data_IF_153125085764
#
_entry.id   IF_153125085764
#
_cell.length_a   1.000
_cell.length_b   1.000
_cell.length_c   1.000
_cell.angle_alpha   90.00
_cell.angle_beta   90.00
_cell.angle_gamma   90.00
#
_symmetry.space_group_name_H-M   'P 1'
#
loop_
_entity.id
_entity.type
_entity.pdbx_description
1 polymer ?
#
# COMPACT_ATOMS: atom_id res chain seq x y z
N UNK A 1 -8.39 8.13 1.75
CA UNK A 1 -7.67 7.23 0.59
C UNK A 1 -7.17 6.45 1.93
N UNK A 2 -6.28 7.14 2.54
CA UNK A 2 -5.51 6.72 3.49
C UNK A 2 -5.76 5.26 4.43
N UNK A 3 -7.35 6.11 4.90
CA UNK A 3 -7.79 5.08 6.14
C UNK A 3 -8.40 3.78 5.94
N UNK A 4 -8.69 3.52 4.43
CA UNK A 4 -8.83 2.23 3.52
C UNK A 4 -7.44 1.62 2.91
N UNK A 5 -6.57 1.89 3.13
CA UNK A 5 -5.46 1.33 3.02
C UNK A 5 -4.99 0.72 4.26
N UNK A 6 -5.12 1.55 5.49
CA UNK A 6 -4.69 1.09 7.09
C UNK A 6 -5.73 -0.23 7.18
N UNK A 7 -7.23 0.14 6.90
CA UNK A 7 -8.08 -1.18 7.06
C UNK A 7 -7.77 -2.49 6.13
N UNK A 8 -7.18 -2.35 5.25
CA UNK A 8 -6.86 -3.54 4.52
C UNK A 8 -5.62 -4.00 5.34
N UNK A 9 -4.59 -3.28 6.07
CA UNK A 9 -3.75 -3.90 6.66
C UNK A 9 -4.38 -4.48 7.98
N UNK A 10 -4.83 -3.98 9.02
CA UNK A 10 -5.45 -3.93 9.95
C UNK A 10 -6.69 -5.74 9.58
N UNK A 11 -7.23 -5.94 8.75
CA UNK A 11 -7.88 -6.70 8.16
C UNK A 11 -7.12 -8.30 8.52
N UNK A 12 -6.43 -7.64 7.54
CA UNK A 12 -4.83 -9.07 7.28
C UNK A 12 -4.01 -9.27 8.86
N UNK A 13 -4.13 -8.81 9.94
CA UNK A 13 -3.30 -8.87 11.01
C UNK A 13 -1.72 -8.46 10.25
N UNK A 14 -1.46 -7.62 8.88
CA UNK A 14 -0.53 -6.42 9.15
C UNK A 14 0.16 -5.76 9.80
N UNK A 15 1.31 -5.46 10.38
CA UNK A 15 1.82 -4.54 11.24
C UNK A 15 3.10 -4.20 9.97
N UNK A 16 2.64 -2.93 9.62
CA UNK A 16 3.90 -2.44 9.18
C UNK A 16 5.02 -2.13 10.13
N UNK A 17 6.27 -2.51 9.91
CA UNK A 17 7.48 -1.88 10.42
C UNK A 17 7.92 -0.80 9.86
N UNK A 18 7.84 -0.09 8.60
CA UNK A 18 8.09 1.14 8.44
C UNK A 18 7.18 1.63 7.47
N UNK A 19 6.43 2.92 7.84
CA UNK A 19 5.58 3.77 7.21
C UNK A 19 6.02 5.46 6.62
N UNK A 20 6.07 5.09 5.37
CA UNK A 20 6.22 6.38 5.29
C UNK A 20 4.82 7.35 3.98
N UNK A 21 4.30 8.25 4.22
CA UNK A 21 3.07 8.84 3.58
C UNK A 21 3.80 10.43 3.13
N UNK A 22 3.49 10.26 1.87
CA UNK A 22 3.99 12.09 1.62
C UNK A 22 2.93 12.60 0.26
N UNK A 23 2.97 13.78 0.39
CA UNK A 23 2.55 14.59 -0.59
C UNK A 23 3.32 14.81 -2.00
N UNK A 24 3.24 14.65 -3.10
CA UNK A 24 3.89 14.60 -4.14
C UNK A 24 2.71 15.24 -5.14
N UNK A 25 4.18 16.56 -5.72
CA UNK A 25 3.70 16.94 -7.09
C UNK A 25 3.26 15.90 -8.07
N UNK A 26 2.68 15.72 -8.82
CA UNK A 26 2.09 15.20 -9.98
C UNK A 26 1.68 16.34 -11.36
N UNK A 27 1.39 15.81 -12.32
CA UNK A 27 0.85 16.19 -13.96
C UNK A 27 -0.40 17.21 -13.38
N UNK A 28 -1.43 15.91 -12.67
CA UNK A 28 -2.68 16.62 -13.09
C UNK A 28 -3.00 17.04 -11.06
N UNK A 29 -2.01 17.35 -10.72
CA UNK A 29 -2.51 17.93 -9.46
C UNK A 29 -1.22 17.29 -8.18
N UNK A 30 -1.64 17.30 -6.79
CA UNK A 30 -1.21 16.42 -5.92
C UNK A 30 -1.43 15.20 -5.77
N UNK A 31 -0.84 14.30 -5.69
CA UNK A 31 -1.00 12.85 -5.06
C UNK A 31 -0.46 12.53 -4.52
N UNK A 32 -1.10 11.54 -3.51
CA UNK A 32 -0.52 11.08 -2.20
C UNK A 32 0.28 9.26 -2.34
N UNK A 33 1.84 9.35 -1.85
CA UNK A 33 2.28 8.44 -2.28
C UNK A 33 2.60 7.87 -0.77
N UNK A 34 2.58 6.55 -0.68
CA UNK A 34 2.27 5.01 0.85
C UNK A 34 3.70 4.71 0.68
N UNK A 35 4.79 4.25 1.38
CA UNK A 35 5.64 3.43 1.16
C UNK A 35 5.45 2.62 2.30
N UNK A 36 5.14 1.60 2.08
CA UNK A 36 5.06 0.55 4.02
C UNK A 36 5.79 -1.30 3.59
N UNK A 37 6.62 -1.21 4.84
CA UNK A 37 7.67 -2.60 4.89
C UNK A 37 6.23 -3.44 5.87
N UNK A 38 6.61 -4.74 5.59
CA UNK A 38 5.31 -5.37 6.66
C UNK A 38 6.22 -6.99 6.28
N UNK A 39 6.61 -7.57 7.22
CA UNK A 39 6.29 -9.13 7.30
C UNK A 39 5.38 -10.03 6.25
N UNK A 40 5.77 -10.16 5.44
CA UNK A 40 4.70 -11.28 5.09
C UNK A 40 5.12 -12.86 4.56
N UNK A 41 3.97 -13.54 4.89
CA UNK A 41 4.42 -14.87 4.49
C UNK A 41 5.27 -15.51 3.97
N UNK A 42 5.17 -15.06 2.48
CA UNK A 42 5.97 -15.65 1.02
C UNK A 42 5.52 -14.34 0.07
N UNK A 43 6.06 -14.09 -1.26
CA UNK A 43 5.74 -13.38 -1.94
C UNK A 43 4.30 -13.36 -2.55
N UNK A 44 4.02 -15.14 -2.92
CA UNK A 44 2.88 -14.92 -3.34
C UNK A 44 1.64 -14.20 -2.62
N UNK A 45 1.93 -14.33 -1.04
CA UNK A 45 1.45 -13.41 -0.16
C UNK A 45 1.26 -11.79 -0.57
N UNK A 46 2.38 -11.31 -0.69
CA UNK A 46 2.45 -10.11 -1.17
C UNK A 46 1.87 -9.47 -1.98
N UNK A 47 2.26 -10.11 -3.19
CA UNK A 47 1.30 -10.17 -4.39
C UNK A 47 0.06 -10.25 -3.93
N UNK A 48 -1.04 -10.95 -3.53
CA UNK A 48 -2.02 -10.48 -3.04
C UNK A 48 -2.68 -9.62 -2.44
N UNK A 49 -2.15 -9.01 -1.63
CA UNK A 49 -2.19 -7.77 -0.75
C UNK A 49 -1.89 -6.78 -1.46
N UNK A 50 -0.91 -6.55 -2.70
CA UNK A 50 -0.98 -5.63 -3.48
C UNK A 50 -1.74 -5.92 -4.18
N UNK A 51 -2.29 -6.46 -5.07
CA UNK A 51 -3.77 -6.43 -6.05
C UNK A 51 -4.93 -6.12 -5.01
N UNK A 52 -5.46 -6.49 -4.38
CA UNK A 52 -6.09 -6.04 -3.32
C UNK A 52 -6.16 -4.45 -3.17
N UNK A 53 -4.84 -3.87 -2.83
CA UNK A 53 -4.50 -2.34 -2.38
C UNK A 53 -5.08 -1.66 -3.83
N UNK A 54 -4.48 -2.30 -4.78
CA UNK A 54 -4.49 -1.83 -5.91
C UNK A 54 -6.22 -1.44 -6.82
N UNK A 55 -7.04 -2.41 -5.87
CA UNK A 55 -8.62 -2.06 -6.01
C UNK A 55 -9.35 -1.50 -5.28
N UNK A 56 -8.29 -0.44 -3.93
CA UNK A 56 -9.21 0.58 -3.57
C UNK A 56 -9.32 1.41 -4.57
N UNK A 57 -10.78 2.21 -4.32
CA UNK A 57 -10.63 3.36 -5.18
C UNK A 57 -10.28 4.82 -4.61
N UNK A 58 -9.57 5.10 -5.82
CA UNK A 58 -8.99 6.05 -6.06
C UNK A 58 -7.16 6.05 -5.57
N UNK A 59 -6.87 4.47 -5.68
CA UNK A 59 -5.41 4.03 -6.00
C UNK A 59 -5.11 4.00 -7.58
N UNK A 60 -4.19 4.66 -7.52
CA UNK A 60 -4.17 4.62 -9.11
C UNK A 60 -2.94 3.46 -9.99
N UNK A 61 -1.75 3.01 -8.26
CA UNK A 61 -0.96 2.08 -8.88
C UNK A 61 -0.31 1.52 -7.20
N UNK A 62 -0.06 0.18 -7.77
CA UNK A 62 0.37 -0.65 -6.00
C UNK A 62 1.66 -1.53 -6.66
N UNK A 63 3.05 -1.23 -6.34
CA UNK A 63 4.38 -1.72 -6.70
C UNK A 63 4.57 -2.41 -5.34
N UNK A 64 4.91 -3.79 -5.48
CA UNK A 64 4.84 -5.22 -4.32
C UNK A 64 6.45 -5.22 -4.65
N UNK A 65 7.26 -4.29 -3.92
CA UNK A 65 8.62 -5.48 -4.28
C UNK A 65 8.85 -6.48 -2.76
N UNK A 66 9.46 -7.19 -3.23
CA UNK A 66 9.79 -8.40 -2.24
C UNK A 66 11.35 -8.70 -2.99
N UNK A 67 12.39 -9.05 -1.77
CA UNK A 67 13.84 -9.47 -2.45
C UNK A 67 13.15 -10.80 -2.77
#
# INVERSE_FOLDING_TARGET
MLPRVLEHFAKRSLVPERWLSRRVAAEEGERLEVEAEAMMRDSDHAHYVGRCIAQIPGVFGCVVLTD
#
